data_IF_620931610247
#
_entry.id   IF_620931610247
#
_cell.length_a   1.000
_cell.length_b   1.000
_cell.length_c   1.000
_cell.angle_alpha   90.00
_cell.angle_beta   90.00
_cell.angle_gamma   90.00
#
_symmetry.space_group_name_H-M   'P 1'
#
loop_
_entity.id
_entity.type
_entity.pdbx_description
1 polymer ?
#
# COMPACT_ATOMS: atom_id res chain seq x y z
N UNK A 1 1.45 -7.41 -30.91
CA UNK A 1 0.98 -7.93 -29.77
C UNK A 1 0.04 -7.42 -29.22
N UNK A 2 -0.73 -8.23 -28.58
CA UNK A 2 -2.08 -7.97 -28.06
C UNK A 2 -1.89 -6.75 -26.82
N UNK A 3 -2.18 -5.87 -26.65
CA UNK A 3 -2.31 -5.18 -25.37
C UNK A 3 -2.85 -6.21 -23.91
N UNK A 4 -1.32 -5.91 -22.86
CA UNK A 4 -1.71 -6.20 -21.38
C UNK A 4 -2.86 -5.74 -20.85
N UNK A 5 -3.25 -7.25 -20.42
CA UNK A 5 -4.89 -6.93 -19.60
C UNK A 5 -4.58 -7.07 -18.42
N UNK A 6 -4.57 -5.70 -17.81
CA UNK A 6 -4.03 -5.29 -16.50
C UNK A 6 -5.74 -4.47 -15.89
N UNK A 7 -5.27 -5.41 -14.00
CA UNK A 7 -6.56 -5.38 -13.04
C UNK A 7 -6.03 -4.21 -12.10
N UNK A 8 -6.47 -3.66 -11.77
CA UNK A 8 -6.40 -2.78 -10.95
C UNK A 8 -7.25 -2.70 -9.56
N UNK A 9 -6.51 -3.34 -8.41
CA UNK A 9 -7.11 -3.31 -6.91
C UNK A 9 -7.13 -2.02 -6.43
N UNK A 10 -8.29 -1.61 -5.76
CA UNK A 10 -8.78 -0.49 -5.39
C UNK A 10 -8.99 -1.24 -4.01
N UNK A 11 -8.34 -0.81 -2.91
CA UNK A 11 -8.62 -0.69 -1.49
C UNK A 11 -9.80 0.02 -0.92
N UNK A 12 -10.52 0.39 -0.43
CA UNK A 12 -11.75 1.24 -0.21
C UNK A 12 -12.46 0.96 1.03
N UNK A 13 -13.09 2.04 2.13
CA UNK A 13 -13.45 1.90 3.07
C UNK A 13 -14.19 3.40 3.31
N UNK A 14 -13.69 4.32 3.78
CA UNK A 14 -14.01 5.76 3.96
C UNK A 14 -13.57 6.72 2.77
N UNK A 15 -13.49 6.28 1.22
CA UNK A 15 -13.21 7.37 0.55
C UNK A 15 -14.45 7.67 -0.20
N UNK A 16 -14.34 9.08 -0.40
CA UNK A 16 -15.51 9.55 -1.29
C UNK A 16 -15.66 8.55 -2.64
N UNK A 17 -17.44 8.27 -2.83
CA UNK A 17 -17.38 7.27 -4.20
C UNK A 17 -17.30 8.08 -5.57
N UNK A 18 -17.52 9.00 -5.59
CA UNK A 18 -16.82 9.88 -6.82
C UNK A 18 -15.55 10.09 -7.24
N UNK A 19 -14.45 10.24 -5.93
CA UNK A 19 -13.23 9.88 -5.95
C UNK A 19 -12.88 8.42 -6.67
N UNK A 20 -13.54 7.19 -6.49
CA UNK A 20 -12.92 5.95 -6.89
C UNK A 20 -13.87 6.23 -8.24
N UNK A 21 -14.94 6.97 -8.31
CA UNK A 21 -15.28 6.41 -10.00
C UNK A 21 -14.29 7.17 -11.11
N UNK A 22 -13.82 8.77 -10.34
CA UNK A 22 -12.97 9.63 -11.10
C UNK A 22 -11.61 8.77 -11.55
N UNK A 23 -11.42 7.88 -10.22
CA UNK A 23 -10.25 7.21 -10.86
C UNK A 23 -10.40 6.11 -12.02
N UNK A 24 -11.77 4.92 -11.87
CA UNK A 24 -11.98 4.04 -12.29
C UNK A 24 -12.29 4.65 -13.92
N UNK A 25 -12.69 5.93 -14.21
CA UNK A 25 -12.95 6.48 -15.53
C UNK A 25 -11.70 6.39 -15.79
N UNK A 26 -10.47 6.91 -15.21
CA UNK A 26 -8.85 7.17 -15.56
C UNK A 26 -8.22 6.39 -16.37
N UNK A 27 -8.68 4.90 -16.14
CA UNK A 27 -8.08 3.68 -15.82
C UNK A 27 -8.36 2.62 -16.69
N UNK A 28 -9.70 3.19 -17.85
CA UNK A 28 -10.11 2.65 -18.78
C UNK A 28 -9.66 2.95 -19.74
N UNK A 29 -9.35 1.52 -20.55
CA UNK A 29 -10.97 0.35 -20.56
C UNK A 29 -10.31 -0.61 -19.68
N UNK A 30 -9.65 -0.46 -18.97
CA UNK A 30 -8.69 -1.84 -17.85
C UNK A 30 -10.16 -2.01 -17.06
N UNK A 31 -10.19 -3.19 -16.66
CA UNK A 31 -11.01 -3.46 -15.24
C UNK A 31 -10.23 -2.78 -13.78
N UNK A 32 -11.11 -2.00 -12.95
CA UNK A 32 -11.16 -1.85 -12.08
C UNK A 32 -11.58 -2.49 -10.60
N UNK A 33 -11.14 -3.46 -10.09
CA UNK A 33 -11.54 -4.57 -9.28
C UNK A 33 -11.25 -3.79 -7.98
N UNK A 34 -12.76 -3.13 -7.17
CA UNK A 34 -13.06 -2.77 -6.19
C UNK A 34 -13.31 -3.42 -4.70
N UNK A 35 -12.29 -3.83 -3.63
CA UNK A 35 -12.96 -4.32 -2.46
C UNK A 35 -12.64 -2.91 -1.50
N UNK A 36 -14.42 -3.17 -1.48
CA UNK A 36 -15.34 -2.07 -0.30
C UNK A 36 -15.27 -2.21 1.18
N UNK A 37 -14.98 -1.87 2.07
CA UNK A 37 -15.76 -2.17 3.46
C UNK A 37 -16.82 -1.34 3.80
N UNK A 38 -17.61 -2.32 3.36
CA UNK A 38 -19.33 -1.94 3.62
C UNK A 38 -19.47 -1.44 5.11
N UNK A 39 -18.96 -2.08 6.32
CA UNK A 39 -18.84 -1.55 7.25
C UNK A 39 -19.11 -0.10 7.84
N UNK A 40 -18.08 0.75 6.93
CA UNK A 40 -17.37 1.74 7.12
C UNK A 40 -18.62 2.46 6.37
N UNK A 41 -19.16 2.29 5.14
CA UNK A 41 -19.57 3.19 4.36
C UNK A 41 -20.62 2.56 3.50
N UNK A 42 -21.76 1.95 4.45
CA UNK A 42 -22.54 0.97 3.63
C UNK A 42 -23.50 1.28 2.10
N UNK A 43 -23.69 3.29 2.56
CA UNK A 43 -24.57 3.11 1.15
C UNK A 43 -23.47 3.83 -0.08
N UNK A 44 -21.86 3.00 0.11
CA UNK A 44 -21.24 3.20 -1.45
C UNK A 44 -21.72 2.73 -2.37
N UNK A 45 -21.51 3.90 -3.60
CA UNK A 45 -22.10 3.20 -4.88
C UNK A 45 -20.85 3.72 -5.80
N UNK A 46 -20.82 2.95 -7.09
CA UNK A 46 -19.85 3.42 -8.23
C UNK A 46 -20.48 3.26 -9.32
N UNK A 47 -20.25 4.30 -10.30
CA UNK A 47 -21.09 4.15 -11.42
C UNK A 47 -20.22 3.80 -13.00
N UNK A 48 -18.73 3.90 -12.63
CA UNK A 48 -17.86 3.57 -13.57
C UNK A 48 -17.98 1.93 -14.67
N UNK A 49 -18.21 1.81 -15.66
CA UNK A 49 -18.44 0.95 -16.02
C UNK A 49 -17.32 -0.18 -16.16
N UNK A 50 -16.29 0.14 -16.04
CA UNK A 50 -15.34 -1.00 -15.83
C UNK A 50 -14.73 -1.07 -14.35
N UNK A 51 -15.50 -0.95 -13.48
CA UNK A 51 -15.72 -1.30 -11.89
C UNK A 51 -16.49 -3.01 -11.51
N UNK A 52 -15.71 -3.58 -11.29
CA UNK A 52 -16.02 -5.04 -10.56
C UNK A 52 -16.28 -4.93 -9.11
N UNK A 53 -16.97 -5.30 -8.34
CA UNK A 53 -16.93 -5.81 -6.91
C UNK A 53 -16.24 -7.18 -6.39
N UNK A 54 -15.70 -6.72 -5.52
CA UNK A 54 -14.84 -8.12 -5.18
C UNK A 54 -16.46 -8.56 -4.16
N UNK A 55 -16.62 -9.76 -4.12
CA UNK A 55 -17.83 -10.47 -3.11
C UNK A 55 -17.43 -10.56 -1.91
N UNK A 56 -18.46 -10.36 -0.92
CA UNK A 56 -18.23 -10.71 0.31
C UNK A 56 -16.52 -10.08 1.46
N UNK A 57 -16.51 -8.77 0.81
CA UNK A 57 -15.09 -7.65 0.96
C UNK A 57 -15.37 -7.89 2.78
N UNK A 58 -13.99 -8.46 3.02
CA UNK A 58 -13.72 -7.93 4.59
C UNK A 58 -13.41 -6.87 5.23
N UNK A 59 -14.03 -6.87 6.43
CA UNK A 59 -13.85 -5.91 7.31
C UNK A 59 -12.41 -5.13 7.21
N UNK A 60 -11.96 -3.72 6.64
CA UNK A 60 -10.78 -3.40 6.95
C UNK A 60 -10.68 -2.33 8.35
N UNK A 61 -9.32 -1.89 8.79
CA UNK A 61 -8.77 -0.74 9.48
C UNK A 61 -8.09 -0.28 9.72
N UNK A 62 -7.85 1.38 9.64
CA UNK A 62 -5.98 1.59 9.42
C UNK A 62 -5.13 0.95 10.48
N UNK A 63 -4.37 0.00 10.39
CA UNK A 63 -3.20 -0.41 10.79
C UNK A 63 -3.54 -1.76 10.98
N UNK A 64 -4.76 -2.36 11.02
CA UNK A 64 -5.21 -3.42 11.00
C UNK A 64 -5.17 -4.44 10.21
N UNK A 65 -5.18 -6.06 10.62
CA UNK A 65 -4.54 -6.88 9.47
C UNK A 65 -6.04 -7.29 8.60
N UNK A 66 -7.16 -6.82 8.91
CA UNK A 66 -7.79 -6.93 8.25
C UNK A 66 -7.72 -6.75 6.77
N UNK A 67 -7.10 -5.01 6.59
CA UNK A 67 -6.82 -4.87 5.19
C UNK A 67 -5.83 -5.53 4.43
N UNK A 68 -4.76 -6.13 5.25
CA UNK A 68 -4.07 -7.32 4.91
C UNK A 68 -5.48 -8.39 3.94
N UNK A 69 -5.94 -8.82 4.79
CA UNK A 69 -7.08 -9.90 4.56
C UNK A 69 -8.05 -9.66 3.32
N UNK A 70 -8.10 -8.19 3.28
CA UNK A 70 -8.42 -7.90 2.22
C UNK A 70 -8.12 -7.55 0.71
N UNK A 71 -6.92 -7.21 0.98
CA UNK A 71 -5.76 -7.54 -0.17
C UNK A 71 -5.70 -8.80 -1.14
N UNK A 72 -5.68 -10.03 0.07
CA UNK A 72 -5.33 -11.15 -0.01
C UNK A 72 -6.48 -11.92 -0.17
N UNK A 73 -7.87 -11.78 -0.30
CA UNK A 73 -9.40 -12.01 -0.30
C UNK A 73 -9.28 -11.37 -1.60
N UNK A 74 -8.95 -10.36 -2.01
CA UNK A 74 -9.41 -9.59 -3.63
C UNK A 74 -8.36 -10.38 -4.51
N UNK A 75 -6.83 -10.20 -4.22
CA UNK A 75 -6.26 -11.26 -5.08
C UNK A 75 -6.31 -12.86 -5.26
N UNK A 76 -7.35 -13.47 -4.22
CA UNK A 76 -7.64 -14.72 -5.13
C UNK A 76 -8.60 -14.53 -5.63
N UNK A 77 -9.86 -13.62 -5.61
CA UNK A 77 -10.89 -13.29 -6.45
C UNK A 77 -10.54 -13.38 -7.80
N UNK A 78 -9.28 -12.14 -8.22
CA UNK A 78 -9.16 -11.93 -9.49
C UNK A 78 -8.35 -12.78 -9.89
N UNK A 79 -7.58 -14.11 -9.31
CA UNK A 79 -6.71 -15.25 -9.87
C UNK A 79 -8.30 -15.66 -10.37
N UNK A 80 -8.85 -16.04 -9.57
CA UNK A 80 -10.08 -17.29 -9.95
C UNK A 80 -11.25 -16.82 -11.14
N UNK A 81 -11.23 -15.12 -11.37
CA UNK A 81 -12.42 -14.99 -12.25
C UNK A 81 -11.98 -13.80 -12.84
N UNK A 82 -11.11 -12.98 -12.96
CA UNK A 82 -10.35 -12.68 -13.96
C UNK A 82 -9.25 -12.97 -15.04
N UNK A 83 -9.65 -12.63 -16.11
CA UNK A 83 -8.16 -12.72 -16.74
C UNK A 83 -7.12 -11.32 -17.10
N UNK A 84 -5.95 -11.88 -16.16
CA UNK A 84 -5.52 -10.54 -16.81
C UNK A 84 -4.09 -11.12 -16.68
N UNK A 85 -2.93 -9.82 -17.15
CA UNK A 85 -1.28 -10.72 -17.12
C UNK A 85 -0.83 -9.74 -16.21
N UNK A 86 -1.40 -8.42 -15.39
CA UNK A 86 -0.63 -7.85 -14.59
C UNK A 86 -1.70 -7.08 -13.64
N UNK A 87 -1.41 -7.07 -12.61
CA UNK A 87 -2.29 -6.20 -11.14
C UNK A 87 -1.68 -4.86 -10.81
N UNK A 88 -2.03 -4.51 -10.72
CA UNK A 88 -1.82 -3.00 -9.56
C UNK A 88 -2.18 -2.51 -8.49
N UNK A 89 -1.61 -2.56 -7.70
CA UNK A 89 -2.56 -2.12 -6.02
C UNK A 89 -2.36 -0.84 -5.91
N UNK A 90 -3.84 0.09 -5.76
CA UNK A 90 -4.11 1.21 -6.02
C UNK A 90 -4.61 1.79 -4.56
N UNK A 91 -5.11 2.67 -4.05
CA UNK A 91 -5.26 3.43 -3.07
C UNK A 91 -6.84 4.56 -3.44
N UNK A 92 -7.98 4.73 -3.21
CA UNK A 92 -9.06 5.41 -3.60
C UNK A 92 -8.19 7.31 -4.02
N UNK A 93 -6.85 7.75 -3.38
CA UNK A 93 -6.77 8.54 -3.75
C UNK A 93 -5.57 8.64 -4.35
N UNK A 94 -4.99 7.83 -5.03
CA UNK A 94 -4.35 7.48 -6.49
C UNK A 94 -5.05 8.16 -7.76
N UNK A 95 -4.10 8.90 -8.42
CA UNK A 95 -4.35 8.85 -9.81
C UNK A 95 -3.15 8.24 -11.18
N UNK A 96 -3.74 7.91 -11.80
CA UNK A 96 -2.54 7.95 -13.22
C UNK A 96 -1.79 8.99 -13.13
N UNK A 97 -1.05 9.37 -13.30
CA UNK A 97 0.39 10.95 -13.57
C UNK A 97 0.88 10.60 -15.15
N UNK A 98 0.79 10.03 -15.79
CA UNK A 98 1.00 9.32 -17.51
C UNK A 98 -0.46 8.95 -18.37
N UNK A 99 -0.02 8.87 -19.49
CA UNK A 99 -1.09 8.24 -20.18
C UNK A 99 -1.22 6.79 -19.72
N UNK A 100 -2.61 5.64 -19.78
CA UNK A 100 -2.81 4.41 -19.66
C UNK A 100 -1.77 3.77 -20.30
N UNK A 101 -1.75 4.04 -21.76
CA UNK A 101 -0.78 3.51 -22.98
C UNK A 101 0.75 3.50 -22.59
N UNK A 102 1.05 4.13 -21.43
CA UNK A 102 2.59 4.52 -21.32
C UNK A 102 2.70 3.05 -20.27
N UNK A 103 1.70 2.93 -19.54
CA UNK A 103 1.95 2.12 -18.62
C UNK A 103 1.58 0.30 -19.11
N UNK A 104 0.89 0.20 -20.41
CA UNK A 104 0.62 -0.76 -20.94
C UNK A 104 1.88 -1.37 -21.17
N UNK A 105 2.90 -0.59 -21.81
CA UNK A 105 4.17 -0.24 -22.38
C UNK A 105 5.17 -0.47 -21.29
N UNK A 106 5.08 0.21 -20.14
CA UNK A 106 5.71 -0.13 -19.02
C UNK A 106 5.78 -1.93 -18.79
N UNK A 107 4.46 -2.36 -18.44
CA UNK A 107 4.67 -4.09 -17.83
C UNK A 107 4.75 -4.92 -18.64
N UNK A 108 5.20 -4.42 -19.93
CA UNK A 108 5.71 -6.02 -20.91
C UNK A 108 7.16 -5.77 -20.69
N UNK A 109 7.74 -4.79 -20.06
CA UNK A 109 8.79 -4.83 -19.89
C UNK A 109 9.81 -6.15 -19.07
N UNK A 110 11.01 -6.31 -18.83
CA UNK A 110 11.14 -7.49 -17.84
C UNK A 110 11.38 -7.69 -16.88
N UNK A 111 10.49 -6.67 -16.01
CA UNK A 111 10.31 -7.12 -14.41
C UNK A 111 9.14 -7.39 -14.46
N UNK A 112 9.12 -8.30 -13.14
CA UNK A 112 7.85 -9.52 -12.83
C UNK A 112 6.65 -8.51 -11.58
N UNK A 113 7.79 -7.65 -10.83
CA UNK A 113 6.88 -6.57 -10.01
C UNK A 113 7.74 -5.49 -9.74
N UNK A 114 6.86 -4.64 -9.73
CA UNK A 114 7.24 -3.20 -9.13
C UNK A 114 6.60 -2.86 -7.62
N UNK A 115 7.93 -2.50 -6.82
CA UNK A 115 7.82 -1.58 -5.60
C UNK A 115 9.04 -1.62 -5.28
N UNK A 116 8.79 -1.05 -3.85
CA UNK A 116 10.21 -0.60 -3.15
C UNK A 116 10.35 -1.44 -1.70
N UNK A 117 11.31 -1.46 -1.73
CA UNK A 117 11.82 -2.07 0.20
C UNK A 117 13.47 -2.08 -0.13
N UNK A 118 13.20 -2.11 1.88
CA UNK A 118 14.62 -2.31 2.09
C UNK A 118 14.73 -4.00 3.38
N UNK A 119 15.71 -4.50 2.64
CA UNK A 119 16.32 -5.55 3.97
C UNK A 119 16.47 -5.15 5.07
N UNK A 120 15.80 -5.32 6.06
CA UNK A 120 15.97 -5.59 7.87
C UNK A 120 16.42 -6.81 8.22
N UNK A 121 16.81 -8.01 7.72
CA UNK A 121 17.54 -9.07 8.34
C UNK A 121 18.88 -8.47 9.28
N UNK A 122 19.50 -7.73 8.72
CA UNK A 122 21.15 -7.11 9.42
C UNK A 122 20.56 -6.36 10.32
N UNK A 123 19.55 -5.65 10.50
CA UNK A 123 19.32 -4.18 11.19
C UNK A 123 18.62 -5.30 12.73
N UNK A 124 18.98 -5.30 13.95
CA UNK A 124 18.95 -4.87 15.42
C UNK A 124 17.25 -4.08 15.51
N UNK A 125 17.97 -2.93 14.72
CA UNK A 125 17.08 -1.43 14.78
C UNK A 125 15.44 -1.82 13.99
N UNK A 126 15.75 -2.82 13.10
CA UNK A 126 14.67 -3.16 12.26
C UNK A 126 13.63 -4.46 12.98
N UNK A 127 14.19 -4.99 13.78
CA UNK A 127 13.46 -5.95 14.57
C UNK A 127 12.88 -5.10 16.44
N UNK A 128 13.38 -4.47 16.25
CA UNK A 128 12.36 -3.37 17.36
C UNK A 128 11.59 -2.72 16.33
N UNK A 129 11.69 -2.44 15.18
CA UNK A 129 10.68 -1.77 14.63
C UNK A 129 9.38 -2.76 14.36
N UNK A 130 9.25 -4.37 13.84
CA UNK A 130 8.67 -4.90 14.15
C UNK A 130 7.73 -4.97 15.80
N UNK A 131 8.86 -5.21 16.76
CA UNK A 131 8.29 -5.36 18.10
C UNK A 131 7.23 -3.93 18.35
N UNK A 132 7.76 -3.06 17.91
CA UNK A 132 6.72 -2.12 17.88
C UNK A 132 5.49 -1.75 17.61
N UNK A 133 5.05 -2.52 16.13
CA UNK A 133 4.09 -2.99 15.81
C UNK A 133 3.35 -3.90 15.92
N UNK A 134 3.96 -4.75 17.15
CA UNK A 134 3.15 -5.81 17.17
C UNK A 134 1.80 -5.66 18.11
N UNK A 135 0.68 -6.53 17.68
CA UNK A 135 -0.58 -5.81 18.15
C UNK A 135 -1.37 -5.69 19.05
N UNK A 136 -1.31 -4.58 19.56
CA UNK A 136 -1.67 -4.31 21.05
C UNK A 136 -3.05 -3.47 20.94
N UNK A 137 -3.95 -3.28 21.51
CA UNK A 137 -4.82 -2.64 21.73
C UNK A 137 -4.48 -0.98 22.19
N UNK A 138 -4.99 0.05 21.64
CA UNK A 138 -4.55 1.48 21.71
C UNK A 138 -5.34 1.85 23.04
N UNK A 139 -4.42 2.34 23.98
CA UNK A 139 -5.01 2.71 25.07
C UNK A 139 -4.57 1.96 26.43
N UNK A 140 -4.10 0.78 25.99
CA UNK A 140 -4.19 -0.26 26.85
C UNK A 140 -2.39 0.48 27.60
N UNK A 141 -2.42 -0.59 28.63
CA UNK A 141 -0.89 -0.07 29.49
C UNK A 141 -0.02 -1.03 28.82
N UNK A 142 -0.13 -1.83 28.34
CA UNK A 142 1.00 -2.81 27.10
C UNK A 142 1.46 -1.80 26.01
N UNK A 143 0.41 -0.86 25.27
CA UNK A 143 0.42 0.09 24.65
C UNK A 143 1.54 1.05 24.93
N UNK A 144 1.17 1.86 25.77
CA UNK A 144 1.87 2.82 26.47
C UNK A 144 3.12 2.67 26.57
N UNK A 145 3.64 1.41 27.54
CA UNK A 145 4.91 0.44 27.82
C UNK A 145 5.88 0.48 25.79
N UNK A 146 5.20 -0.35 25.61
CA UNK A 146 6.07 -0.57 24.23
C UNK A 146 6.29 0.68 23.68
N UNK A 147 5.36 1.78 24.10
CA UNK A 147 5.76 3.34 22.99
C UNK A 147 6.90 3.91 23.55
N UNK A 148 6.95 3.81 24.74
CA UNK A 148 7.97 4.69 25.87
C UNK A 148 9.11 3.55 25.29
N UNK A 149 9.25 2.35 25.94
CA UNK A 149 10.70 1.49 25.48
C UNK A 149 10.78 1.52 23.51
N UNK A 150 9.90 1.62 22.63
CA UNK A 150 10.35 2.24 21.67
C UNK A 150 11.35 3.81 21.37
N UNK A 151 10.36 5.18 21.94
CA UNK A 151 11.12 6.24 22.15
C UNK A 151 12.52 5.44 23.03
N UNK A 152 12.51 5.29 23.73
CA UNK A 152 13.71 5.12 24.94
C UNK A 152 15.00 4.78 24.10
N UNK A 153 14.39 3.90 22.82
CA UNK A 153 15.67 2.93 22.02
C UNK A 153 16.03 3.79 21.27
N UNK A 154 15.18 4.61 20.30
CA UNK A 154 15.39 5.16 19.43
C UNK A 154 15.83 6.30 19.72
N UNK A 155 15.56 6.84 20.78
CA UNK A 155 15.76 8.61 21.37
C UNK A 155 15.40 9.30 20.24
N UNK A 156 15.87 11.07 20.55
CA UNK A 156 15.36 11.82 19.50
C UNK A 156 16.10 11.90 18.50
N UNK A 157 17.80 11.44 18.57
CA UNK A 157 18.76 11.27 17.36
C UNK A 157 18.56 9.67 16.33
N UNK A 158 17.42 9.55 16.49
CA UNK A 158 17.08 8.51 15.47
C UNK A 158 16.69 8.91 14.05
N UNK A 159 17.62 8.89 13.19
CA UNK A 159 17.73 9.31 12.22
C UNK A 159 16.27 8.72 11.55
N UNK A 160 15.18 9.32 10.31
CA UNK A 160 14.88 8.49 9.62
C UNK A 160 15.10 7.89 8.40
N UNK A 161 14.83 6.90 7.58
CA UNK A 161 15.08 6.77 6.40
C UNK A 161 13.69 7.29 5.04
N UNK A 162 14.39 7.75 4.47
CA UNK A 162 13.22 8.39 3.78
C UNK A 162 13.83 7.72 2.25
N UNK A 163 13.63 7.05 2.09
CA UNK A 163 14.12 6.43 0.63
C UNK A 163 12.31 5.75 -0.43
N UNK A 164 12.75 6.47 -1.44
CA UNK A 164 11.62 6.07 -2.33
C UNK A 164 10.14 6.05 -1.67
N UNK A 165 9.71 7.07 -0.50
CA UNK A 165 8.46 6.99 0.17
C UNK A 165 8.34 5.74 1.35
N UNK A 166 9.28 5.41 1.81
CA UNK A 166 10.06 4.24 2.62
C UNK A 166 10.53 5.14 3.92
N UNK A 167 9.43 5.10 4.81
CA UNK A 167 9.81 5.88 6.23
C UNK A 167 9.96 4.95 7.19
N UNK A 168 11.14 4.94 7.67
CA UNK A 168 11.54 3.62 8.67
C UNK A 168 12.93 4.23 10.12
N UNK A 169 11.99 4.33 11.20
CA UNK A 169 13.15 4.43 12.60
C UNK A 169 14.29 3.60 12.44
N UNK A 170 15.54 4.40 11.92
CA UNK A 170 16.90 3.80 12.20
C UNK A 170 17.63 4.62 12.66
N UNK A 171 18.88 3.79 13.59
CA UNK A 171 19.32 4.25 14.31
C UNK A 171 18.98 3.46 15.73
N UNK A 172 19.95 3.60 16.70
CA UNK A 172 19.86 3.25 18.27
C UNK A 172 20.68 5.00 19.32
N UNK A 173 19.85 5.25 20.12
CA UNK A 173 19.90 5.90 21.28
C UNK A 173 21.88 5.67 21.45
N UNK A 174 22.32 6.14 22.27
CA UNK A 174 23.80 5.98 22.47
C UNK A 174 23.37 5.44 24.34
N UNK A 175 24.65 4.84 24.60
CA UNK A 175 24.23 3.92 25.93
C UNK A 175 23.85 2.63 26.47
N UNK A 176 23.16 2.28 28.12
CA UNK A 176 22.76 1.07 28.18
C UNK A 176 21.24 1.24 27.70
N UNK A 177 20.62 2.41 27.47
CA UNK A 177 19.29 2.34 27.83
C UNK A 177 18.68 1.53 26.99
N UNK A 178 19.16 1.98 25.52
CA UNK A 178 18.52 1.18 24.22
C UNK A 178 18.64 -0.55 24.27
N UNK A 179 19.49 -1.05 24.91
CA UNK A 179 20.01 -2.42 25.00
C UNK A 179 18.68 -3.40 26.36
N UNK A 180 18.39 -2.54 27.20
CA UNK A 180 17.30 -2.14 28.26
C UNK A 180 16.22 -2.69 27.95
N UNK A 181 15.64 -1.16 26.69
CA UNK A 181 14.49 -0.97 26.35
C UNK A 181 14.46 -2.63 24.83
N UNK A 182 15.48 -2.88 24.41
CA UNK A 182 15.03 -4.12 23.38
C UNK A 182 14.95 -5.48 24.16
N UNK A 183 16.04 -5.58 25.07
CA UNK A 183 15.18 -6.77 26.12
C UNK A 183 13.75 -6.18 26.76
N UNK A 184 13.04 -5.65 27.30
CA UNK A 184 12.07 -4.92 27.77
C UNK A 184 10.87 -5.52 26.34
N UNK A 185 11.46 -4.75 25.44
CA UNK A 185 10.23 -5.07 24.08
C UNK A 185 10.39 -6.75 23.94
N UNK A 186 11.81 -6.96 23.42
CA UNK A 186 11.58 -8.62 23.63
C UNK A 186 10.82 -9.22 24.17
N UNK A 187 10.83 -9.05 25.48
CA UNK A 187 10.12 -10.07 26.52
C UNK A 187 8.59 -9.70 26.39
N UNK A 188 7.96 -8.49 25.88
CA UNK A 188 6.50 -8.14 25.60
C UNK A 188 6.42 -8.56 24.21
N UNK A 189 7.08 -9.01 23.60
CA UNK A 189 6.96 -9.09 22.25
C UNK A 189 7.43 -10.18 21.27
N UNK A 190 7.40 -10.75 22.48
CA UNK A 190 8.54 -12.03 22.25
C UNK A 190 8.42 -13.02 20.76
N UNK A 191 6.80 -13.40 20.80
CA UNK A 191 6.47 -13.75 18.98
C UNK A 191 7.33 -13.30 18.15
N UNK A 192 7.14 -12.30 17.88
CA UNK A 192 7.17 -11.11 16.92
C UNK A 192 8.59 -10.93 16.75
N UNK A 193 9.49 -10.96 17.91
CA UNK A 193 11.10 -10.73 17.92
C UNK A 193 11.92 -12.24 17.94
N UNK A 194 11.36 -12.59 19.03
CA UNK A 194 11.94 -13.90 19.42
C UNK A 194 11.88 -15.34 18.93
N UNK A 195 11.06 -15.54 18.23
CA UNK A 195 10.28 -16.39 17.42
C UNK A 195 9.88 -15.86 16.27
N UNK A 196 10.47 -15.39 15.46
CA UNK A 196 10.09 -14.76 13.92
C UNK A 196 10.44 -15.90 13.19
N UNK A 197 10.02 -16.06 12.00
CA UNK A 197 10.46 -16.30 10.81
C UNK A 197 11.58 -16.60 10.14
N UNK A 198 12.04 -15.58 10.27
CA UNK A 198 13.10 -14.98 9.15
C UNK A 198 14.43 -15.50 9.71
N UNK A 199 14.95 -16.23 8.31
CA UNK A 199 16.38 -16.14 8.46
C UNK A 199 16.81 -15.98 6.83
N UNK A 200 18.02 -16.69 6.76
CA UNK A 200 18.77 -16.78 5.20
C UNK A 200 17.72 -17.13 3.88
N UNK A 201 16.68 -18.00 4.25
CA UNK A 201 15.72 -18.24 3.05
C UNK A 201 14.59 -17.75 3.27
N UNK A 202 14.18 -16.80 4.52
CA UNK A 202 12.91 -16.14 4.27
C UNK A 202 13.56 -14.79 5.30
N UNK A 203 13.50 -14.13 4.51
CA UNK A 203 14.36 -12.61 4.86
C UNK A 203 13.40 -11.60 5.28
N UNK A 204 13.32 -10.99 6.09
CA UNK A 204 12.44 -9.72 6.42
C UNK A 204 12.65 -8.41 5.79
N UNK A 205 11.51 -8.06 4.85
CA UNK A 205 11.97 -6.83 4.04
C UNK A 205 10.68 -5.61 4.71
N UNK A 206 11.26 -4.77 4.75
CA UNK A 206 10.33 -3.17 4.99
C UNK A 206 9.92 -2.73 3.92
N UNK A 207 8.69 -1.83 3.66
CA UNK A 207 8.25 -1.31 2.28
C UNK A 207 6.94 -0.49 2.11
N UNK A 208 6.79 -0.18 0.94
CA UNK A 208 5.50 0.11 0.73
C UNK A 208 4.27 -0.87 0.23
N UNK A 209 3.22 -0.91 0.48
CA UNK A 209 2.33 -1.80 0.60
C UNK A 209 1.64 -1.97 -0.85
N UNK A 210 2.18 -0.26 -1.75
CA UNK A 210 1.70 -0.48 -3.05
C UNK A 210 2.86 -0.82 -3.80
N UNK A 211 2.11 -1.99 -5.04
CA UNK A 211 2.61 -2.58 -5.76
C UNK A 211 2.06 -2.96 -6.87
N UNK A 212 3.00 -3.11 -8.14
CA UNK A 212 2.60 -4.20 -9.28
C UNK A 212 3.20 -5.60 -9.76
N UNK A 213 2.34 -6.28 -10.00
CA UNK A 213 2.87 -7.64 -10.14
C UNK A 213 2.16 -8.51 -11.66
N UNK A 214 2.85 -9.29 -11.99
CA UNK A 214 2.56 -10.00 -13.04
C UNK A 214 1.80 -10.86 -12.42
N UNK A 215 0.43 -12.06 -13.09
CA UNK A 215 -0.65 -12.82 -12.93
C UNK A 215 0.47 -14.11 -11.67
N UNK A 216 1.36 -14.61 -12.24
CA UNK A 216 2.72 -15.81 -11.33
C UNK A 216 2.81 -15.26 -10.21
N UNK A 217 3.28 -14.12 -10.29
CA UNK A 217 3.84 -13.86 -9.09
C UNK A 217 2.76 -13.01 -7.68
N UNK A 218 1.48 -12.81 -8.55
CA UNK A 218 0.39 -12.47 -7.71
C UNK A 218 -0.36 -14.03 -6.76
N UNK A 219 0.38 -14.98 -7.76
CA UNK A 219 -0.15 -16.52 -7.45
C UNK A 219 0.79 -17.23 -6.23
N UNK A 220 1.85 -16.58 -6.56
CA UNK A 220 2.96 -17.49 -5.58
C UNK A 220 3.38 -16.55 -3.97
N UNK A 221 2.50 -15.01 -4.78
CA UNK A 221 2.30 -14.04 -3.07
C UNK A 221 1.11 -14.78 -2.17
N UNK A 222 -0.31 -14.88 -3.25
CA UNK A 222 -1.16 -15.99 -2.22
C UNK A 222 -1.22 -17.18 -1.89
N UNK A 223 -0.56 -17.76 -2.44
CA UNK A 223 -0.08 -19.46 -2.01
C UNK A 223 0.87 -19.02 -0.76
N UNK A 224 1.73 -18.42 -0.84
CA UNK A 224 2.88 -17.98 0.16
C UNK A 224 2.03 -17.55 1.70
N UNK A 225 0.73 -16.76 1.26
CA UNK A 225 0.37 -16.11 2.28
C UNK A 225 -0.93 -16.96 3.13
N UNK A 226 -1.26 -18.43 2.34
CA UNK A 226 -2.14 -19.15 2.92
C UNK A 226 -1.61 -20.28 3.67
N UNK A 227 -0.08 -19.99 3.89
CA UNK A 227 0.54 -20.91 4.85
C UNK A 227 0.59 -20.36 6.15
N UNK A 228 -0.19 -21.33 7.18
CA UNK A 228 -0.30 -21.00 8.46
C UNK A 228 0.69 -19.98 9.34
N UNK A 229 2.12 -20.56 9.30
CA UNK A 229 3.30 -19.66 9.89
C UNK A 229 3.35 -18.71 9.29
N UNK A 230 3.33 -18.60 8.05
CA UNK A 230 3.45 -16.73 7.43
C UNK A 230 2.18 -16.06 8.14
N UNK A 231 0.94 -16.26 7.89
CA UNK A 231 -0.72 -15.76 8.09
C UNK A 231 -0.37 -15.49 9.73
N UNK A 232 -0.38 -16.64 10.52
CA UNK A 232 -0.07 -16.59 11.89
C UNK A 232 0.84 -15.32 12.67
N UNK A 233 2.10 -15.24 12.04
CA UNK A 233 3.26 -14.24 12.78
C UNK A 233 2.26 -12.57 11.98
N UNK A 234 2.09 -12.60 10.71
CA UNK A 234 2.01 -11.39 10.19
C UNK A 234 0.89 -10.72 10.84
N UNK A 235 -0.67 -11.43 11.47
CA UNK A 235 -1.72 -11.30 11.86
C UNK A 235 -1.44 -10.74 12.91
N UNK A 236 -0.62 -10.95 13.41
CA UNK A 236 -0.23 -10.19 15.44
C UNK A 236 0.50 -8.96 14.82
N UNK A 237 0.62 -8.29 13.74
CA UNK A 237 1.03 -7.19 13.63
C UNK A 237 0.49 -6.04 13.30
N UNK A 238 0.61 -5.03 13.30
CA UNK A 238 0.01 -3.52 13.17
C UNK A 238 0.37 -3.11 11.38
N UNK A 239 0.00 -2.48 10.61
CA UNK A 239 0.64 -2.29 9.63
C UNK A 239 1.13 -3.59 8.88
N UNK A 240 0.66 -4.79 9.12
CA UNK A 240 1.73 -5.80 8.93
C UNK A 240 1.90 -5.63 7.01
N UNK A 241 0.91 -5.04 6.81
CA UNK A 241 1.41 -5.23 4.78
C UNK A 241 2.08 -4.34 4.04
N UNK A 242 3.26 -3.61 4.82
CA UNK A 242 4.56 -3.06 5.10
C UNK A 242 5.93 -3.63 5.19
N UNK A 243 5.39 -4.69 6.32
CA UNK A 243 6.16 -6.05 5.56
C UNK A 243 6.21 -7.22 5.06
N UNK A 244 4.67 -7.49 5.48
CA UNK A 244 4.31 -8.81 4.29
C UNK A 244 4.64 -8.45 3.25
N UNK A 245 3.93 -7.88 2.21
CA UNK A 245 4.04 -7.57 1.03
C UNK A 245 5.33 -7.81 0.30
N UNK A 246 6.18 -6.82 0.21
CA UNK A 246 7.82 -6.81 0.45
C UNK A 246 8.69 -7.72 0.65
N UNK A 247 8.15 -8.50 1.86
CA UNK A 247 8.23 -10.00 2.24
C UNK A 247 8.41 -11.37 1.09
N UNK A 248 7.21 -11.29 0.81
CA UNK A 248 6.27 -12.34 -0.17
C UNK A 248 7.34 -11.63 -1.88
N UNK A 249 6.88 -11.00 -1.94
CA UNK A 249 7.59 -10.53 -3.65
C UNK A 249 8.97 -10.81 -2.92
N UNK A 250 9.87 -10.75 -2.46
CA UNK A 250 11.30 -10.83 -2.54
C UNK A 250 11.61 -12.16 -2.05
N UNK A 251 11.00 -12.71 -1.47
CA UNK A 251 11.05 -14.24 -1.57
C UNK A 251 11.12 -15.40 -2.40
N UNK A 252 9.83 -14.67 -3.48
CA UNK A 252 9.32 -15.51 -4.55
C UNK A 252 10.70 -14.86 -5.74
N UNK A 253 11.48 -14.31 -5.63
CA UNK A 253 12.91 -13.91 -6.38
C UNK A 253 12.40 -13.43 -7.59
N UNK A 254 11.81 -12.36 -7.89
CA UNK A 254 10.84 -11.56 -8.60
C UNK A 254 12.25 -10.75 -9.22
N UNK A 255 11.99 -10.15 -10.34
CA UNK A 255 12.68 -9.39 -10.94
C UNK A 255 11.93 -8.20 -10.69
N UNK A 256 12.71 -7.34 -9.46
CA UNK A 256 11.96 -6.31 -9.34
C UNK A 256 12.14 -5.11 -10.22
N UNK A 257 11.63 -4.29 -10.74
CA UNK A 257 11.20 -3.13 -11.32
C UNK A 257 11.18 -2.18 -10.43
N UNK A 258 11.65 -0.71 -10.53
CA UNK A 258 11.00 0.81 -9.66
C UNK A 258 10.09 0.54 -9.42
N UNK A 259 9.61 1.10 -8.27
CA UNK A 259 8.60 1.80 -7.77
C UNK A 259 7.17 2.11 -8.67
N UNK A 260 5.45 1.88 -8.90
CA UNK A 260 4.89 2.68 -10.17
C UNK A 260 4.46 4.08 -9.34
N UNK A 261 4.88 3.62 -8.21
CA UNK A 261 4.13 4.76 -7.68
C UNK A 261 5.07 6.35 -6.92
N UNK A 262 4.73 7.48 -7.31
CA UNK A 262 4.95 8.65 -6.63
C UNK A 262 4.38 8.72 -5.18
N UNK A 263 4.95 8.93 -3.88
CA UNK A 263 4.39 9.29 -2.81
C UNK A 263 4.60 10.46 -2.07
N UNK A 264 4.09 11.08 -1.97
CA UNK A 264 4.35 12.30 -1.76
C UNK A 264 4.97 12.15 0.05
N UNK A 265 6.20 12.94 0.19
CA UNK A 265 6.86 12.89 1.57
C UNK A 265 5.85 13.19 2.46
N UNK A 266 6.20 12.36 3.76
CA UNK A 266 5.71 12.69 4.91
C UNK A 266 5.51 13.92 5.78
N UNK A 267 4.53 14.66 6.10
CA UNK A 267 4.61 15.72 6.66
C UNK A 267 3.59 15.21 7.81
N UNK A 268 4.69 15.68 9.09
CA UNK A 268 4.36 15.39 10.75
C UNK A 268 3.75 13.18 10.32
N UNK A 269 4.66 12.45 9.93
CA UNK A 269 3.89 11.45 10.47
C UNK A 269 2.85 11.08 9.37
N UNK A 270 2.12 11.48 8.25
CA UNK A 270 1.38 11.18 7.46
C UNK A 270 1.82 11.94 6.41
N UNK A 271 1.28 10.48 5.36
CA UNK A 271 1.42 10.93 4.00
C UNK A 271 1.17 12.62 3.61
N UNK A 272 1.65 13.06 3.00
CA UNK A 272 1.25 14.44 2.85
C UNK A 272 0.35 14.80 1.19
N UNK A 273 -0.33 15.22 1.35
CA UNK A 273 -1.14 15.75 0.02
C UNK A 273 -0.66 15.96 -0.72
N UNK A 274 -1.33 16.06 -2.36
CA UNK A 274 -0.46 16.32 -3.66
C UNK A 274 -1.37 17.40 -4.07
N UNK A 275 -0.46 18.54 -3.57
CA UNK A 275 -1.16 20.23 -3.90
C UNK A 275 -0.78 20.38 -4.78
N UNK A 276 -0.89 21.53 -5.68
CA UNK A 276 -0.36 22.88 -7.04
C UNK A 276 1.12 22.55 -7.18
N UNK A 277 1.99 23.17 -6.09
CA UNK A 277 3.20 23.22 -5.39
C UNK A 277 3.95 22.22 -5.65
N UNK A 278 2.67 20.15 -5.21
CA UNK A 278 4.02 19.22 -5.62
C UNK A 278 3.70 19.21 -6.90
N UNK A 279 3.19 19.24 -8.43
CA UNK A 279 2.75 19.11 -9.45
C UNK A 279 4.28 19.27 -10.26
N UNK A 280 5.26 19.24 -9.83
CA UNK A 280 6.12 19.38 -10.66
C UNK A 280 6.87 18.24 -10.44
N UNK A 281 7.31 18.11 -9.27
CA UNK A 281 7.96 16.69 -8.56
C UNK A 281 7.31 15.74 -8.61
N UNK A 282 6.05 15.61 -9.38
CA UNK A 282 5.04 14.28 -9.68
C UNK A 282 5.29 14.41 -11.39
N UNK A 283 5.86 15.07 -12.44
CA UNK A 283 6.08 15.38 -13.31
C UNK A 283 7.45 14.82 -13.61
N UNK A 284 8.49 15.62 -12.73
CA UNK A 284 9.45 14.87 -13.19
C UNK A 284 9.63 13.50 -12.20
N UNK A 285 9.06 13.23 -11.67
CA UNK A 285 8.67 11.66 -11.20
C UNK A 285 8.76 10.58 -12.41
N UNK A 286 9.27 9.48 -12.36
CA UNK A 286 9.46 8.17 -13.45
C UNK A 286 7.83 7.73 -13.04
N UNK A 287 6.85 8.20 -12.41
CA UNK A 287 5.93 7.27 -11.49
C UNK A 287 4.90 6.88 -12.57
N UNK A 288 4.05 6.23 -13.02
CA UNK A 288 3.05 6.23 -13.47
C UNK A 288 1.34 6.68 -12.31
N UNK A 289 1.87 6.10 -11.43
CA UNK A 289 0.55 6.67 -10.64
C UNK A 289 1.09 7.40 -9.16
N UNK A 290 0.33 8.22 -8.45
CA UNK A 290 0.77 9.39 -7.35
C UNK A 290 -0.06 9.62 -6.40
N UNK A 291 0.22 9.40 -5.09
CA UNK A 291 -0.51 9.53 -4.17
C UNK A 291 0.01 10.61 -3.15
N UNK A 292 -0.80 11.34 -2.12
CA UNK A 292 -2.16 11.60 -1.69
C UNK A 292 -2.71 12.44 -2.44
N UNK A 293 -3.67 12.49 -3.28
CA UNK A 293 -4.54 13.36 -3.93
C UNK A 293 -5.64 13.36 -2.87
N UNK A 294 -6.16 14.50 -3.08
CA UNK A 294 -7.44 15.07 -2.04
C UNK A 294 -8.48 13.84 -2.44
N UNK A 295 -9.09 14.09 -1.41
CA UNK A 295 -10.60 12.86 -1.55
C UNK A 295 -11.59 13.73 -1.50
N UNK A 296 -11.34 14.08 -2.51
CA UNK A 296 -12.11 15.60 -3.42
C UNK A 296 -12.51 15.17 -5.14
N UNK A 297 -13.57 14.87 -5.68
CA UNK A 297 -13.09 14.55 -6.92
C UNK A 297 -13.27 16.03 -7.84
N UNK A 298 -13.96 16.93 -7.40
CA UNK A 298 -13.93 18.09 -7.49
C UNK A 298 -12.55 18.87 -7.28
N UNK A 299 -12.18 18.64 -6.69
CA UNK A 299 -9.92 19.36 -6.22
C UNK A 299 -9.53 19.80 -7.54
N UNK A 300 -9.35 20.88 -7.71
CA UNK A 300 -8.71 21.09 -9.60
C UNK A 300 -7.25 20.33 -9.39
N UNK A 301 -6.75 19.81 -8.40
CA UNK A 301 -5.36 19.62 -8.75
C UNK A 301 -5.29 18.17 -9.58
N UNK A 302 -6.90 17.68 -9.11
CA UNK A 302 -7.06 16.24 -9.72
C UNK A 302 -7.23 16.43 -11.14
N UNK A 303 -8.31 17.39 -11.56
CA UNK A 303 -8.55 17.74 -12.96
C UNK A 303 -7.44 18.35 -14.14
N UNK A 304 -6.88 18.50 -13.26
CA UNK A 304 -5.26 19.44 -13.69
C UNK A 304 -4.24 17.84 -14.02
N UNK A 305 -4.42 16.74 -13.22
CA UNK A 305 -3.52 15.95 -13.46
C UNK A 305 -3.97 15.14 -14.15
N UNK A 306 -5.42 14.87 -14.61
CA UNK A 306 -6.18 14.24 -15.65
C UNK A 306 -6.29 14.93 -17.29
N UNK A 307 -6.46 15.93 -16.70
CA UNK A 307 -6.40 17.05 -18.03
C UNK A 307 -5.45 17.09 -18.50
N UNK A 308 -4.08 17.21 -17.66
CA UNK A 308 -2.92 17.27 -18.65
C UNK A 308 -1.59 16.63 -18.82
N UNK A 309 -1.95 15.95 -17.76
CA UNK A 309 -0.90 14.49 -17.47
C UNK A 309 -1.36 13.18 -18.30
N UNK A 310 -2.13 12.86 -18.02
CA UNK A 310 -2.92 11.50 -18.48
C UNK A 310 -3.46 11.59 -19.88
N UNK A 311 -4.09 13.16 -20.09
CA UNK A 311 -4.77 13.42 -21.97
C UNK A 311 -6.59 12.97 -21.40
N UNK A 312 -7.26 12.72 -20.92
CA UNK A 312 -8.58 12.35 -20.18
C UNK A 312 -8.89 13.95 -20.40
N UNK A 313 -10.44 13.39 -21.96
CA UNK A 313 -10.80 14.74 -22.10
C UNK A 313 -11.98 14.69 -20.96
N UNK A 314 -12.49 15.48 -20.83
CA UNK A 314 -13.78 15.75 -19.90
C UNK A 314 -14.84 15.56 -20.33
N UNK A 315 -15.21 14.42 -20.32
CA UNK A 315 -16.84 14.26 -20.84
C UNK A 315 -17.81 14.93 -20.46
N UNK A 316 -18.55 15.08 -20.90
CA UNK A 316 -19.68 15.82 -20.91
C UNK A 316 -21.21 15.03 -20.34
N UNK A 317 -20.41 14.49 -19.17
CA UNK A 317 -22.07 13.90 -18.34
C UNK A 317 -21.64 13.61 -16.65
N UNK A 318 -21.30 14.94 -16.16
CA UNK A 318 -21.58 14.76 -14.83
C UNK A 318 -22.09 16.05 -14.19
N UNK A 319 -22.48 17.09 -15.36
CA UNK A 319 -22.83 18.66 -15.01
C UNK A 319 -24.48 18.98 -14.69
N UNK A 320 -25.17 17.98 -14.64
CA UNK A 320 -26.84 18.50 -15.36
C UNK A 320 -27.93 17.09 -13.86
N UNK A 321 -27.56 17.61 -12.78
CA UNK A 321 -28.86 17.37 -12.10
C UNK A 321 -28.04 17.79 -10.41
N UNK A 322 -28.77 19.47 -10.60
CA UNK A 322 -29.04 20.19 -9.26
C UNK A 322 -29.29 21.54 -9.65
N UNK A 323 -29.92 22.41 -10.70
CA UNK A 323 -30.85 23.29 -10.68
C UNK A 323 -31.93 22.95 -11.43
N UNK A 324 -33.04 22.93 -10.44
CA UNK A 324 -34.38 22.92 -10.62
C UNK A 324 -35.37 22.40 -9.25
N UNK A 325 -35.98 23.70 -8.72
CA UNK A 325 -36.85 23.49 -7.87
C UNK A 325 -36.58 23.02 -6.53
#
# INVERSE_FOLDING_TARGET
MANPRIVYLVMSAVSRPGTVDQLASALAPHTVLVHHDFSQQPDFRLHAPNVHWVPDPHRTGWAYFGFVEGIFHSLRHALGHLDFDYLQLLSPTCLPVRPVREFETHVRGPCDAHFDCIELMRDRDALMSVGYRALTPEGTLRHRVLRRLSGAYFGDSAGRRDEAGIWLRSGRAPGITPRVAYAAVRAFCHPAIGHHLFDESFRLHYGSTWFGARREIVAGMVSLFSQPEIHGYFSRLRIADEFLIPTLLMHLGVRKGPMNHYIQRYQDAHTGEIGEASLERVRQSRAFFARKFPDNPDAMVRWRVLKELVGVRPGVSAFSASAGS
#
